data_IF_789300363099
#
_entry.id   IF_789300363099
#
_cell.length_a   1.000
_cell.length_b   1.000
_cell.length_c   1.000
_cell.angle_alpha   90.00
_cell.angle_beta   90.00
_cell.angle_gamma   90.00
#
_symmetry.space_group_name_H-M   'P 1'
#
loop_
_entity.id
_entity.type
_entity.pdbx_description
1 polymer ?
#
# COMPACT_ATOMS: atom_id res chain seq x y z
N UNK A 1 17.46 11.84 1.92
CA UNK A 1 16.81 10.25 2.30
C UNK A 1 17.52 9.79 3.39
N UNK A 2 16.76 9.17 3.98
CA UNK A 2 17.22 7.96 5.22
C UNK A 2 17.54 7.01 4.82
N UNK A 3 18.58 6.23 5.34
CA UNK A 3 17.89 4.30 5.56
C UNK A 3 17.52 4.01 6.73
N UNK A 4 16.78 3.01 7.03
CA UNK A 4 15.98 2.72 8.40
C UNK A 4 16.97 1.97 8.78
N UNK A 5 17.01 1.86 10.45
CA UNK A 5 17.37 1.24 11.23
C UNK A 5 16.83 -0.21 11.61
N UNK A 6 17.88 -1.42 11.66
CA UNK A 6 16.53 -2.23 11.97
C UNK A 6 15.46 -2.41 12.58
N UNK A 7 15.47 -1.72 13.98
CA UNK A 7 14.11 -1.45 14.76
C UNK A 7 13.14 -0.84 13.81
N UNK A 8 13.21 0.05 12.89
CA UNK A 8 12.69 1.04 12.01
C UNK A 8 11.66 0.04 10.91
N UNK A 9 12.49 -1.41 10.67
CA UNK A 9 11.99 -2.17 9.96
C UNK A 9 11.10 -3.14 10.57
N UNK A 10 11.23 -3.23 11.80
CA UNK A 10 10.30 -4.57 12.86
C UNK A 10 9.24 -3.30 13.29
N UNK A 11 9.23 -2.09 13.04
CA UNK A 11 7.89 -1.47 12.90
C UNK A 11 7.03 -1.20 12.42
N UNK A 12 7.73 -0.75 10.83
CA UNK A 12 6.73 -0.84 9.59
C UNK A 12 6.41 -2.37 9.49
N UNK A 13 7.37 -3.53 9.69
CA UNK A 13 5.91 -4.73 9.77
C UNK A 13 5.20 -5.30 10.94
N UNK A 14 5.48 -4.93 12.04
CA UNK A 14 4.28 -4.62 12.81
C UNK A 14 2.82 -3.85 12.66
N UNK A 15 3.33 -2.56 12.09
CA UNK A 15 2.24 -2.11 11.87
C UNK A 15 1.48 -2.35 10.44
N UNK A 16 2.97 -2.90 9.71
CA UNK A 16 1.90 -3.67 8.41
C UNK A 16 0.51 -4.95 9.01
N UNK A 17 1.05 -5.68 9.82
CA UNK A 17 0.68 -6.88 10.58
C UNK A 17 -0.37 -6.15 11.23
N UNK A 18 -0.85 -4.89 12.15
CA UNK A 18 -2.04 -4.78 12.38
C UNK A 18 -3.06 -3.77 11.31
N UNK A 19 -2.94 -3.08 10.68
CA UNK A 19 -2.98 -2.74 9.17
C UNK A 19 -3.64 -3.80 8.34
N UNK A 20 -3.29 -4.83 8.58
CA UNK A 20 -3.89 -6.18 7.95
C UNK A 20 -5.01 -6.83 8.49
N UNK A 21 -4.83 -6.63 9.74
CA UNK A 21 -6.09 -6.66 10.60
C UNK A 21 -6.67 -5.84 11.01
N UNK A 22 -6.86 -4.91 11.01
CA UNK A 22 -7.77 -3.53 10.79
C UNK A 22 -8.59 -4.01 9.71
N UNK A 23 -7.74 -3.99 8.03
CA UNK A 23 -8.40 -4.42 7.41
C UNK A 23 -9.59 -5.53 7.30
N UNK A 24 -8.70 -7.13 7.84
CA UNK A 24 -9.58 -7.99 7.98
C UNK A 24 -10.67 -7.89 8.92
N UNK A 25 -10.66 -6.78 10.22
CA UNK A 25 -12.28 -6.30 10.75
C UNK A 25 -13.18 -5.74 9.93
N UNK A 26 -12.41 -4.70 9.27
CA UNK A 26 -13.63 -4.42 8.26
C UNK A 26 -14.52 -4.73 7.10
N UNK A 27 -13.57 -5.84 6.73
CA UNK A 27 -14.10 -6.83 5.31
C UNK A 27 -15.49 -7.10 6.67
N UNK A 28 -15.19 -8.26 7.23
CA UNK A 28 -16.02 -8.65 8.18
C UNK A 28 -17.02 -8.26 9.18
N UNK A 29 -16.85 -6.53 9.06
CA UNK A 29 -17.90 -5.48 9.72
C UNK A 29 -18.61 -4.87 8.69
N UNK A 30 -18.63 -5.48 7.96
CA UNK A 30 -19.74 -5.03 6.63
C UNK A 30 -19.57 -4.27 5.89
N UNK A 31 -18.09 -3.40 5.45
CA UNK A 31 -18.04 -2.39 4.62
C UNK A 31 -17.41 -3.11 3.26
N UNK A 32 -17.94 -4.46 3.18
CA UNK A 32 -17.52 -5.19 2.16
C UNK A 32 -16.54 -4.43 0.74
N UNK A 33 -16.94 -4.05 -0.20
CA UNK A 33 -16.31 -3.54 -1.34
C UNK A 33 -15.42 -2.09 -1.23
N UNK A 34 -15.88 -1.54 0.22
CA UNK A 34 -15.34 0.34 0.48
C UNK A 34 -14.15 -0.32 1.34
N UNK A 35 -13.75 -1.46 1.48
CA UNK A 35 -12.36 -1.81 2.45
C UNK A 35 -11.21 -0.80 1.54
N UNK A 36 -10.64 -0.14 2.12
CA UNK A 36 -9.33 1.04 1.95
C UNK A 36 -8.33 -0.40 2.37
N UNK A 37 -7.20 -0.46 0.92
CA UNK A 37 -5.98 -0.94 1.21
C UNK A 37 -4.72 -0.07 1.63
N UNK A 38 -5.15 -1.05 3.06
CA UNK A 38 -4.08 0.53 4.60
C UNK A 38 -2.54 -0.15 3.85
N UNK A 39 -2.04 -1.20 3.65
CA UNK A 39 -0.54 -1.64 2.66
C UNK A 39 -0.53 -0.35 2.43
N UNK A 40 -0.55 -0.23 0.60
CA UNK A 40 -0.80 0.89 -0.17
C UNK A 40 -0.71 2.16 0.16
N UNK A 41 -1.68 2.46 1.59
CA UNK A 41 -1.55 4.03 2.55
C UNK A 41 -0.16 3.51 3.18
N UNK A 42 -0.02 2.69 3.62
CA UNK A 42 1.28 3.01 4.87
C UNK A 42 2.51 3.14 3.31
N UNK A 43 2.48 2.35 2.30
CA UNK A 43 4.05 2.54 1.32
C UNK A 43 3.64 3.64 0.86
N UNK A 44 2.54 4.45 0.24
CA UNK A 44 2.52 6.05 -0.30
C UNK A 44 2.74 6.69 1.30
N UNK A 45 2.44 6.86 2.22
CA UNK A 45 2.59 7.09 3.34
C UNK A 45 4.78 7.44 3.62
N UNK A 46 5.24 6.66 3.39
CA UNK A 46 6.80 6.20 3.54
C UNK A 46 7.40 6.54 2.09
N UNK A 47 6.83 6.16 1.25
CA UNK A 47 7.42 6.72 -0.35
C UNK A 47 8.14 7.82 -0.13
N UNK A 48 7.56 8.83 0.21
CA UNK A 48 8.34 10.24 0.17
C UNK A 48 10.06 10.25 0.86
N UNK A 49 10.09 9.60 1.98
CA UNK A 49 10.59 9.73 2.90
C UNK A 49 11.75 8.77 2.54
N UNK A 50 11.88 7.54 2.20
CA UNK A 50 12.42 6.52 1.69
C UNK A 50 13.54 6.78 0.72
N UNK A 51 14.13 6.24 0.44
CA UNK A 51 15.64 5.74 -0.70
C UNK A 51 14.24 4.31 -1.58
N UNK A 52 14.32 4.72 -2.79
CA UNK A 52 13.83 3.42 -3.62
C UNK A 52 14.35 2.15 -3.51
N UNK A 53 15.34 1.77 -3.20
CA UNK A 53 16.15 0.86 -2.67
C UNK A 53 15.92 0.01 -1.19
N UNK A 54 15.38 0.99 0.12
CA UNK A 54 14.68 0.64 0.97
C UNK A 54 13.23 0.24 1.07
N UNK A 55 12.92 1.46 0.15
CA UNK A 55 10.96 1.25 -0.31
C UNK A 55 10.83 -0.19 -0.49
N UNK A 56 11.79 -0.76 -1.74
CA UNK A 56 11.47 -2.35 -1.93
C UNK A 56 11.30 -2.83 -0.97
N UNK A 57 12.62 -2.68 0.08
CA UNK A 57 12.37 -3.69 1.23
C UNK A 57 11.49 -3.64 1.95
N UNK A 58 10.69 -2.18 2.40
CA UNK A 58 9.56 -2.41 2.80
C UNK A 58 8.33 -2.55 2.37
N UNK A 59 8.45 -2.58 1.06
CA UNK A 59 7.18 -3.22 0.24
C UNK A 59 7.66 -4.91 0.40
N UNK A 60 8.52 -5.16 0.18
CA UNK A 60 8.49 -6.81 0.36
C UNK A 60 7.98 -7.31 2.24
N UNK A 61 8.69 -6.36 3.13
CA UNK A 61 7.74 -6.62 4.25
C UNK A 61 5.96 -6.65 4.57
N UNK A 62 5.63 -5.70 4.03
CA UNK A 62 4.60 -5.42 3.65
C UNK A 62 3.66 -6.62 2.84
N UNK A 63 4.45 -7.15 1.77
CA UNK A 63 3.68 -7.95 1.38
C UNK A 63 3.42 -9.26 1.79
N UNK A 64 4.87 -9.51 2.70
CA UNK A 64 5.35 -10.93 3.62
C UNK A 64 3.87 -10.66 4.77
N UNK A 65 3.55 -9.59 5.40
CA UNK A 65 2.57 -9.28 6.08
C UNK A 65 1.10 -9.56 5.57
N UNK A 66 1.09 -9.23 4.55
CA UNK A 66 -0.16 -9.43 3.59
C UNK A 66 -0.72 -10.86 3.50
N UNK A 67 0.43 -11.54 2.85
CA UNK A 67 0.82 -13.14 2.48
C UNK A 67 -0.14 -13.66 3.42
N UNK A 68 0.05 -13.55 4.72
CA UNK A 68 -0.32 -13.84 6.15
C UNK A 68 -1.74 -14.26 6.02
N UNK A 69 -2.59 -13.31 5.79
CA UNK A 69 -3.77 -12.65 5.94
C UNK A 69 -4.63 -12.91 4.39
N UNK A 70 -4.53 -13.32 3.27
CA UNK A 70 -4.64 -13.15 2.05
C UNK A 70 -4.47 -14.98 1.74
N UNK A 71 -5.70 -15.06 0.83
CA UNK A 71 -5.41 -16.42 0.53
C UNK A 71 -5.21 -16.91 -0.99
N UNK A 72 -4.34 -15.87 -1.96
CA UNK A 72 -4.04 -15.23 -3.20
C UNK A 72 -2.38 -15.80 -2.57
N UNK A 73 -1.91 -16.47 -3.76
CA UNK A 73 -0.48 -16.52 -4.25
C UNK A 73 0.43 -15.38 -3.43
N UNK A 74 1.49 -15.32 -2.81
CA UNK A 74 2.61 -14.30 -2.00
C UNK A 74 3.60 -14.01 -3.31
N UNK A 75 3.44 -14.95 -4.65
CA UNK A 75 4.16 -14.15 -5.96
C UNK A 75 3.64 -12.84 -6.36
N UNK A 76 1.82 -13.62 -6.42
CA UNK A 76 1.10 -12.21 -7.12
C UNK A 76 1.51 -10.94 -6.13
N UNK A 77 1.30 -10.94 -4.66
CA UNK A 77 1.21 -10.25 -3.65
C UNK A 77 2.34 -9.18 -3.56
N UNK A 78 3.92 -10.08 -3.90
CA UNK A 78 5.20 -9.30 -3.71
C UNK A 78 5.32 -8.53 -4.96
N UNK A 79 4.90 -9.35 -6.21
CA UNK A 79 4.43 -8.85 -7.74
C UNK A 79 3.69 -7.59 -7.64
N UNK A 80 3.03 -7.39 -6.96
CA UNK A 80 1.60 -6.33 -7.16
C UNK A 80 2.36 -5.46 -6.34
N UNK A 81 3.10 -5.35 -4.61
CA UNK A 81 3.65 -4.51 -4.35
C UNK A 81 4.97 -4.11 -4.63
N UNK A 82 5.56 -4.41 -5.20
CA UNK A 82 6.94 -4.31 -5.93
C UNK A 82 6.61 -3.65 -7.24
N UNK A 83 5.41 -4.15 -7.68
CA UNK A 83 5.21 -3.47 -9.16
C UNK A 83 4.70 -1.58 -8.60
N UNK A 84 4.07 -1.37 -7.90
CA UNK A 84 3.68 -0.36 -7.01
C UNK A 84 4.93 0.88 -6.67
N UNK A 85 5.41 0.47 -6.13
CA UNK A 85 6.97 1.09 -5.70
C UNK A 85 8.03 1.20 -6.83
N UNK A 86 8.07 0.74 -7.64
CA UNK A 86 8.63 0.35 -9.25
C UNK A 86 8.05 1.78 -9.58
N UNK A 87 6.61 2.04 -10.12
CA UNK A 87 6.49 2.73 -10.70
C UNK A 87 6.53 3.94 -9.80
N UNK A 88 5.93 4.14 -8.40
CA UNK A 88 6.36 5.73 -7.82
C UNK A 88 7.67 5.83 -7.74
N UNK A 89 8.18 5.16 -7.69
CA UNK A 89 9.81 5.49 -7.53
C UNK A 89 10.35 6.30 -9.31
N UNK A 90 9.35 5.75 -10.34
CA UNK A 90 9.69 6.53 -11.74
C UNK A 90 8.95 7.65 -12.04
N UNK A 91 7.92 7.42 -11.04
CA UNK A 91 7.15 8.84 -11.32
C UNK A 91 7.60 9.85 -10.69
N UNK A 92 8.48 9.66 -9.30
CA UNK A 92 8.99 10.75 -8.18
C UNK A 92 9.82 11.69 -9.07
N UNK A 93 10.69 10.58 -10.18
CA UNK A 93 11.61 11.30 -11.03
C UNK A 93 10.83 12.73 -11.70
N UNK A 94 10.04 12.60 -12.07
CA UNK A 94 9.01 14.00 -13.14
C UNK A 94 7.97 14.64 -12.42
N UNK A 95 7.49 14.00 -11.07
CA UNK A 95 6.14 14.51 -10.34
C UNK A 95 6.58 14.64 -8.92
N UNK A 96 6.44 16.00 -8.35
CA UNK A 96 7.07 16.56 -6.88
C UNK A 96 5.73 15.93 -6.33
N UNK A 97 5.34 14.76 -5.76
CA UNK A 97 4.76 13.54 -5.11
C UNK A 97 4.90 13.93 -3.52
N UNK A 98 4.83 15.37 -3.43
CA UNK A 98 4.63 15.41 -1.89
C UNK A 98 3.10 16.53 -1.47
N UNK A 99 2.18 17.11 -2.21
CA UNK A 99 1.08 17.35 -2.36
C UNK A 99 0.12 16.10 -1.64
N UNK A 100 -0.76 16.21 -0.54
CA UNK A 100 -1.53 15.46 0.35
C UNK A 100 -2.60 15.08 -0.82
N UNK A 101 -3.40 15.85 -2.27
CA UNK A 101 -4.05 15.74 -3.14
C UNK A 101 -3.68 14.82 -4.01
N UNK A 102 -2.16 14.71 -4.80
CA UNK A 102 -1.63 14.14 -5.49
C UNK A 102 -1.47 12.78 -4.73
N UNK A 103 -0.78 12.74 -3.59
CA UNK A 103 -1.15 11.27 -3.16
C UNK A 103 -2.23 10.35 -2.61
N UNK A 104 -3.01 11.15 -2.62
CA UNK A 104 -4.81 10.95 -2.61
C UNK A 104 -4.98 10.07 -3.71
N UNK A 105 -4.75 10.40 -4.74
CA UNK A 105 -4.91 10.69 -5.96
C UNK A 105 -4.12 8.76 -7.08
N UNK A 106 -3.08 9.27 -6.40
CA UNK A 106 -2.08 7.91 -6.68
C UNK A 106 -2.34 6.66 -5.56
N UNK A 107 -2.76 7.37 -4.63
CA UNK A 107 -3.74 5.73 -4.06
C UNK A 107 -4.60 5.26 -4.44
N UNK A 108 -5.41 5.84 -5.20
CA UNK A 108 -6.82 5.60 -5.84
C UNK A 108 -6.32 4.58 -6.88
N UNK A 109 -5.89 5.22 -7.62
CA UNK A 109 -5.06 4.70 -9.03
C UNK A 109 -4.17 3.44 -8.69
N UNK A 110 -3.42 3.46 -7.52
CA UNK A 110 -2.51 2.09 -7.49
C UNK A 110 -3.76 0.99 -6.98
N UNK A 111 -4.85 1.61 -5.73
CA UNK A 111 -5.39 0.70 -5.50
C UNK A 111 -6.30 -0.27 -6.58
N UNK A 112 -6.98 0.77 -7.48
CA UNK A 112 -7.32 0.13 -8.33
C UNK A 112 -6.83 -0.64 -9.42
N UNK A 113 -5.46 -0.29 -9.41
CA UNK A 113 -4.56 -1.25 -10.80
C UNK A 113 -4.02 -2.15 -9.51
N UNK A 114 -3.91 -2.31 -8.09
CA UNK A 114 -3.98 -3.58 -8.05
C UNK A 114 -5.00 -5.05 -7.76
N UNK A 115 -5.96 -4.24 -7.47
CA UNK A 115 -7.73 -4.45 -7.80
C UNK A 115 -8.01 -5.57 -8.68
N UNK A 116 -7.73 -4.41 -9.87
CA UNK A 116 -7.60 -5.33 -11.17
C UNK A 116 -6.07 -6.81 -11.30
N UNK A 117 -5.03 -6.26 -10.30
CA UNK A 117 -4.29 -7.59 -10.79
C UNK A 117 -4.63 -8.68 -9.68
N UNK A 118 -5.49 -8.31 -8.72
CA UNK A 118 -5.66 -9.20 -7.77
C UNK A 118 -6.76 -10.43 -8.33
N UNK A 119 -8.20 -9.54 -9.09
CA UNK A 119 -8.70 -10.53 -10.20
C UNK A 119 -8.21 -11.16 -11.25
N UNK A 120 -7.35 -10.85 -12.04
CA UNK A 120 -6.37 -11.34 -12.87
C UNK A 120 -5.62 -12.77 -12.36
N UNK A 121 -4.83 -12.22 -11.45
CA UNK A 121 -4.26 -13.49 -10.65
C UNK A 121 -5.23 -14.52 -10.01
N UNK A 122 -6.44 -14.33 -9.76
CA UNK A 122 -7.34 -15.37 -8.96
C UNK A 122 -8.02 -15.67 -10.30
N UNK A 123 -8.56 -15.23 -11.34
CA UNK A 123 -9.20 -15.82 -12.37
C UNK A 123 -7.77 -16.69 -13.25
N UNK A 124 -6.71 -16.62 -13.25
CA UNK A 124 -5.53 -17.52 -13.54
C UNK A 124 -5.21 -18.80 -13.10
N UNK A 125 -5.36 -18.21 -11.40
CA UNK A 125 -5.68 -20.06 -10.55
C UNK A 125 -6.16 -20.60 -10.41
N UNK A 126 -8.11 -19.83 -10.95
CA UNK A 126 -9.33 -20.77 -10.89
C UNK A 126 -9.03 -20.98 -12.44
N UNK A 127 -8.19 -20.94 -13.34
CA UNK A 127 -8.40 -21.31 -15.08
C UNK A 127 -9.87 -21.27 -15.80
N UNK A 128 -9.97 -19.95 -15.33
CA UNK A 128 -11.14 -19.22 -15.64
C UNK A 128 -10.66 -18.14 -16.65
N UNK A 129 -11.87 -17.47 -18.04
CA UNK A 129 -11.91 -16.14 -18.55
C UNK A 129 -11.36 -15.19 -17.50
N UNK A 130 -10.44 -14.27 -18.14
CA UNK A 130 -10.06 -12.62 -17.37
C UNK A 130 -11.36 -11.96 -17.46
N UNK A 131 -12.13 -11.26 -16.58
CA UNK A 131 -13.11 -10.92 -16.63
C UNK A 131 -12.98 -9.73 -15.41
N UNK A 132 -12.54 -8.04 -15.57
CA UNK A 132 -12.11 -7.14 -14.79
C UNK A 132 -13.94 -6.84 -14.77
N UNK A 133 -14.26 -6.42 -13.57
CA UNK A 133 -15.50 -5.83 -13.34
C UNK A 133 -15.45 -4.31 -12.76
N UNK A 134 -15.44 -3.24 -13.26
CA UNK A 134 -15.09 -2.36 -13.12
C UNK A 134 -16.02 -1.47 -11.50
N UNK A 135 -17.35 -1.79 -11.69
CA UNK A 135 -17.63 -1.80 -9.96
C UNK A 135 -16.99 -1.98 -9.02
N UNK A 136 -16.27 -3.10 -9.19
CA UNK A 136 -16.08 -3.67 -7.99
C UNK A 136 -14.52 -2.54 -7.23
N UNK A 137 -13.77 -1.96 -8.71
CA UNK A 137 -12.55 -1.13 -8.90
C UNK A 137 -13.33 0.29 -8.21
N UNK A 138 -13.94 0.61 -8.24
CA UNK A 138 -14.16 2.39 -7.68
C UNK A 138 -14.55 2.32 -6.33
N UNK A 139 -15.28 1.36 -5.56
CA UNK A 139 -15.14 1.60 -4.18
C UNK A 139 -14.14 1.48 -2.99
N UNK A 140 -13.01 0.65 -3.35
CA UNK A 140 -12.02 0.16 -2.70
C UNK A 140 -10.64 1.69 -3.36
N UNK A 141 -10.93 1.75 -4.48
CA UNK A 141 -10.48 3.01 -4.59
C UNK A 141 -10.06 4.28 -4.40
N UNK A 142 -11.55 4.63 -4.06
CA UNK A 142 -12.11 5.84 -3.48
C UNK A 142 -11.99 5.66 -1.66
N UNK A 143 -12.23 4.76 -1.13
CA UNK A 143 -11.91 5.00 0.11
C UNK A 143 -10.48 4.66 0.20
N UNK A 144 -9.66 4.19 -0.31
CA UNK A 144 -8.05 4.24 -0.15
C UNK A 144 -7.49 5.66 -0.24
N UNK A 145 -8.19 6.16 -1.08
CA UNK A 145 -7.49 7.48 -1.32
C UNK A 145 -8.41 8.42 -0.24
N UNK A 146 -9.20 8.40 -0.12
CA UNK A 146 -10.10 8.92 1.54
C UNK A 146 -9.27 8.87 2.32
N UNK A 147 -8.86 7.18 2.76
CA UNK A 147 -7.79 6.79 4.05
C UNK A 147 -6.20 7.55 3.41
N UNK A 148 -5.79 7.21 2.25
CA UNK A 148 -4.32 7.96 2.21
C UNK A 148 -4.71 9.46 2.38
N UNK A 149 -5.78 10.57 2.26
CA UNK A 149 -5.41 11.21 2.93
C UNK A 149 -5.83 11.75 4.02
N UNK A 150 -6.62 11.34 5.03
CA UNK A 150 -6.56 11.69 6.11
C UNK A 150 -5.89 10.83 7.02
N UNK A 151 -5.29 9.48 6.99
CA UNK A 151 -4.17 8.66 7.66
C UNK A 151 -2.83 8.83 7.35
N UNK A 152 -2.90 9.33 6.47
CA UNK A 152 -1.18 9.57 5.94
C UNK A 152 -0.86 10.64 6.45
N UNK A 153 -1.00 11.70 7.27
CA UNK A 153 -0.22 12.91 7.79
C UNK A 153 -0.20 12.42 9.20
N UNK A 154 -1.14 11.44 9.75
CA UNK A 154 -0.73 10.44 10.99
C UNK A 154 -0.11 9.41 11.23
N UNK A 155 0.35 8.74 9.65
CA UNK A 155 1.36 7.62 9.66
C UNK A 155 2.85 8.76 9.62
N UNK A 156 3.24 9.78 9.69
CA UNK A 156 4.16 10.02 10.33
C UNK A 156 4.20 10.22 11.41
N UNK A 157 3.33 10.21 12.42
CA UNK A 157 3.06 10.26 14.35
C UNK A 157 3.72 8.83 14.49
N UNK A 158 3.41 7.76 13.94
CA UNK A 158 3.70 6.56 14.58
C UNK A 158 4.82 6.00 15.05
N UNK A 159 5.17 4.94 16.36
CA UNK A 159 6.41 4.83 16.65
C UNK A 159 6.79 4.21 15.69
N UNK A 160 8.08 4.06 16.00
CA UNK A 160 9.55 4.12 15.10
C UNK A 160 9.83 4.55 13.90
N UNK A 161 9.06 5.60 13.31
CA UNK A 161 8.96 6.64 12.01
C UNK A 161 9.62 7.74 12.75
N UNK A 162 9.61 7.76 14.26
CA UNK A 162 9.99 9.50 14.70
C UNK A 162 11.97 9.52 13.87
N UNK A 163 12.67 8.36 13.83
CA UNK A 163 14.06 8.52 13.33
C UNK A 163 13.62 8.78 11.86
N UNK A 164 12.73 8.86 10.97
CA UNK A 164 12.51 9.46 9.97
C UNK A 164 12.34 10.91 9.69
N UNK A 165 12.16 11.20 10.95
CA UNK A 165 11.31 12.77 11.24
C UNK A 165 12.20 13.86 10.93
N UNK A 166 13.38 13.79 10.63
CA UNK A 166 14.58 14.72 10.65
C UNK A 166 14.12 15.66 9.29
N UNK A 167 13.77 16.94 9.43
CA UNK A 167 14.15 18.50 9.02
C UNK A 167 14.33 18.44 7.14
N UNK A 168 13.06 18.47 6.84
CA UNK A 168 13.43 19.64 5.68
C UNK A 168 12.85 21.04 6.79
N UNK A 169 14.18 21.79 6.59
CA UNK A 169 13.62 23.25 6.19
C UNK A 169 14.08 23.66 5.37
#
# INVERSE_FOLDING_TARGET
MRRLSLAGYLFVFLWSVWFFAIQGFLVNGGLGLWVPDLGLVLLLGLDARLRSDEMRRVALLVALARSTFSADSAAAIITGYLGVVGVTSALRKGLEIDGFLLRSLVAAFFSATLSAWWMVCHQIGLETPVTIAPELLGPAALSTAACALIVGPALVRLPGFSSIRGRRR
#
